data_IF_256575635523
#
_entry.id   IF_256575635523
#
_cell.length_a   1.000
_cell.length_b   1.000
_cell.length_c   1.000
_cell.angle_alpha   90.00
_cell.angle_beta   90.00
_cell.angle_gamma   90.00
#
_symmetry.space_group_name_H-M   'P 1'
#
loop_
_entity.id
_entity.type
_entity.pdbx_description
1 polymer ?
#
# COMPACT_ATOMS: atom_id res chain seq x y z
N UNK A 1 8.51 -3.18 2.78
CA UNK A 1 9.55 -2.60 4.01
C UNK A 1 10.36 -4.56 4.17
N UNK A 2 9.58 -5.60 4.90
CA UNK A 2 10.53 -6.37 5.09
C UNK A 2 11.43 -6.86 3.54
N UNK A 3 10.76 -7.22 2.66
CA UNK A 3 11.43 -7.79 1.22
C UNK A 3 12.76 -6.99 0.99
N UNK A 4 12.40 -5.61 1.36
CA UNK A 4 13.47 -4.92 0.84
C UNK A 4 15.00 -4.90 1.89
N UNK A 5 14.77 -4.92 3.12
CA UNK A 5 15.83 -5.23 4.28
C UNK A 5 16.35 -6.53 3.85
N UNK A 6 15.49 -7.26 3.62
CA UNK A 6 15.93 -9.08 3.07
C UNK A 6 16.78 -8.91 2.15
N UNK A 7 16.97 -8.03 1.00
CA UNK A 7 17.44 -8.23 0.17
C UNK A 7 18.64 -7.49 -0.06
N UNK A 8 18.50 -5.96 1.18
CA UNK A 8 19.66 -5.60 1.26
C UNK A 8 20.77 -6.51 2.40
N UNK A 9 20.28 -7.35 3.00
CA UNK A 9 21.00 -8.42 3.95
C UNK A 9 21.62 -9.07 3.00
N UNK A 10 20.77 -9.38 2.24
CA UNK A 10 21.53 -11.17 1.83
C UNK A 10 22.26 -10.13 0.20
N UNK A 11 22.39 -9.16 -0.43
CA UNK A 11 23.20 -8.60 -1.23
C UNK A 11 24.55 -8.08 -0.24
N UNK A 12 24.34 -7.78 0.88
CA UNK A 12 25.61 -6.80 1.83
C UNK A 12 26.37 -8.40 2.57
N UNK A 13 25.84 -9.19 2.76
CA UNK A 13 26.69 -10.68 3.24
C UNK A 13 27.76 -11.66 1.96
N UNK A 14 26.78 -11.26 1.03
CA UNK A 14 28.06 -11.59 -0.32
C UNK A 14 28.43 -11.16 -1.03
N UNK A 15 28.63 -9.55 -1.06
CA UNK A 15 29.66 -8.52 -1.18
C UNK A 15 30.89 -8.79 -0.99
N UNK A 16 31.56 -9.23 -0.54
CA UNK A 16 32.67 -9.47 0.13
C UNK A 16 33.77 -10.70 -0.74
N UNK A 17 32.70 -11.51 -1.85
CA UNK A 17 33.67 -12.21 -2.54
C UNK A 17 33.10 -12.17 -3.77
N UNK A 18 34.08 -12.59 -5.02
CA UNK A 18 34.07 -12.30 -6.05
C UNK A 18 33.24 -13.03 -7.04
N UNK A 19 31.96 -12.63 -7.43
CA UNK A 19 31.06 -13.54 -8.15
C UNK A 19 30.05 -13.02 -8.20
N UNK A 20 29.59 -11.91 -8.73
CA UNK A 20 28.53 -11.14 -9.23
C UNK A 20 27.52 -11.87 -9.67
N UNK A 21 27.77 -12.57 -10.85
CA UNK A 21 26.19 -12.75 -11.67
C UNK A 21 25.93 -14.37 -10.89
N UNK A 22 26.66 -15.12 -10.56
CA UNK A 22 26.24 -16.50 -9.78
C UNK A 22 25.75 -16.32 -8.42
N UNK A 23 25.89 -15.00 -8.15
CA UNK A 23 25.73 -14.62 -6.55
C UNK A 23 23.88 -14.23 -6.82
N UNK A 24 23.80 -13.64 -8.05
CA UNK A 24 22.65 -12.43 -7.90
C UNK A 24 21.37 -13.73 -8.11
N UNK A 25 21.29 -14.84 -9.63
CA UNK A 25 20.36 -15.93 -9.70
C UNK A 25 20.37 -16.74 -8.37
N UNK A 26 21.18 -16.98 -7.40
CA UNK A 26 20.96 -17.97 -5.80
C UNK A 26 20.48 -17.21 -5.22
N UNK A 27 20.62 -15.77 -5.21
CA UNK A 27 19.60 -14.70 -4.24
C UNK A 27 18.05 -14.86 -4.89
N UNK A 28 17.52 -14.57 -6.12
CA UNK A 28 16.59 -14.91 -6.88
C UNK A 28 15.84 -16.06 -6.34
N UNK A 29 16.56 -17.11 -6.92
CA UNK A 29 15.72 -18.72 -6.29
C UNK A 29 15.77 -18.57 -4.95
N UNK A 30 16.41 -18.40 -3.98
CA UNK A 30 16.24 -18.05 -2.46
C UNK A 30 14.94 -17.11 -2.09
N UNK A 31 14.76 -15.83 -2.92
CA UNK A 31 13.77 -14.88 -2.75
C UNK A 31 12.55 -15.51 -3.34
N UNK A 32 12.26 -15.99 -4.23
CA UNK A 32 11.26 -16.97 -5.21
C UNK A 32 10.40 -17.97 -4.23
N UNK A 33 11.52 -18.77 -4.02
CA UNK A 33 11.11 -20.00 -2.86
C UNK A 33 10.77 -20.38 -1.48
N UNK A 34 11.15 -18.79 -0.89
CA UNK A 34 10.19 -18.25 0.24
C UNK A 34 8.92 -17.47 0.20
N UNK A 35 9.00 -16.99 -0.70
CA UNK A 35 8.16 -16.10 -1.04
C UNK A 35 6.63 -15.58 -0.50
N UNK A 36 6.27 -17.19 -0.66
CA UNK A 36 4.90 -17.24 -0.19
C UNK A 36 4.69 -17.52 0.97
N UNK A 37 5.76 -18.03 1.28
CA UNK A 37 5.66 -18.74 3.23
C UNK A 37 5.95 -16.98 3.76
N UNK A 38 6.97 -16.07 3.31
CA UNK A 38 7.23 -14.81 3.72
C UNK A 38 5.71 -14.09 3.60
N UNK A 39 4.77 -13.85 2.61
CA UNK A 39 3.81 -13.35 2.42
C UNK A 39 2.45 -13.89 3.53
N UNK A 40 2.58 -14.95 3.82
CA UNK A 40 1.57 -15.64 5.01
C UNK A 40 1.97 -15.13 5.97
N UNK A 41 3.07 -15.57 6.34
CA UNK A 41 3.89 -14.95 7.99
C UNK A 41 3.50 -13.33 8.09
N UNK A 42 3.74 -12.77 6.96
CA UNK A 42 3.57 -11.18 7.27
C UNK A 42 1.67 -11.25 7.56
N UNK A 43 1.13 -11.78 6.86
CA UNK A 43 -0.71 -11.85 6.59
C UNK A 43 -0.77 -12.12 8.20
N UNK A 44 -0.51 -13.39 8.63
CA UNK A 44 -0.34 -13.72 10.30
C UNK A 44 -0.22 -12.69 10.99
N UNK A 45 0.99 -12.04 11.35
CA UNK A 45 1.88 -11.30 11.90
C UNK A 45 0.90 -9.84 12.41
N UNK A 46 0.38 -9.31 10.89
CA UNK A 46 -1.03 -8.43 11.06
C UNK A 46 -1.62 -8.90 11.19
N UNK A 47 -2.48 -9.85 10.81
CA UNK A 47 -3.71 -10.68 11.76
C UNK A 47 -3.41 -10.36 13.26
N UNK A 48 -2.45 -11.12 14.17
CA UNK A 48 -1.81 -10.82 14.97
C UNK A 48 -2.20 -9.70 15.89
N UNK A 49 -2.03 -8.34 15.09
CA UNK A 49 -1.41 -7.22 15.94
C UNK A 49 -3.15 -6.41 15.55
N UNK A 50 -3.77 -6.53 14.48
CA UNK A 50 -5.20 -5.57 14.29
C UNK A 50 -6.28 -6.81 14.70
N UNK A 51 -6.31 -8.11 14.56
CA UNK A 51 -7.35 -8.21 14.89
C UNK A 51 -7.66 -9.29 16.28
N UNK A 52 -8.36 -8.71 17.38
CA UNK A 52 -8.60 -9.34 18.84
C UNK A 52 -8.93 -11.03 18.78
N UNK A 53 -9.74 -11.03 17.95
CA UNK A 53 -11.15 -12.23 17.54
C UNK A 53 -10.64 -13.16 16.44
N UNK A 54 -10.55 -12.91 15.26
CA UNK A 54 -10.05 -13.33 13.98
C UNK A 54 -9.07 -13.91 13.80
N UNK A 55 -7.87 -14.27 14.82
CA UNK A 55 -6.22 -14.39 14.36
C UNK A 55 -6.69 -15.41 13.08
N UNK A 56 -5.84 -15.17 12.69
CA UNK A 56 -5.40 -16.20 11.59
C UNK A 56 -4.14 -17.21 12.19
N UNK A 57 -4.85 -18.29 12.42
CA UNK A 57 -4.15 -19.47 12.91
C UNK A 57 -3.52 -20.25 12.27
N UNK A 58 -2.45 -20.82 12.91
CA UNK A 58 -1.05 -21.42 12.10
C UNK A 58 -2.03 -22.61 11.41
N UNK A 59 -3.08 -22.87 12.44
CA UNK A 59 -3.76 -24.15 10.86
C UNK A 59 -4.57 -23.73 9.74
N UNK A 60 -4.90 -22.74 10.05
CA UNK A 60 -5.41 -21.98 8.90
C UNK A 60 -4.28 -21.36 7.85
N UNK A 61 -3.21 -21.01 8.30
CA UNK A 61 -2.40 -20.42 7.33
C UNK A 61 -1.95 -21.49 6.82
N UNK A 62 -1.44 -22.52 7.18
CA UNK A 62 -0.88 -24.12 7.07
C UNK A 62 -2.03 -24.75 5.83
N UNK A 63 -3.74 -24.81 6.00
CA UNK A 63 -4.38 -25.36 5.02
C UNK A 63 -4.31 -24.21 3.83
N UNK A 64 -4.25 -23.25 3.97
CA UNK A 64 -4.66 -22.38 3.07
C UNK A 64 -2.91 -22.09 2.56
N UNK A 65 -1.69 -23.01 2.50
CA UNK A 65 -0.33 -22.61 1.95
C UNK A 65 -0.45 -24.67 0.91
N UNK A 66 -1.17 -25.37 1.67
CA UNK A 66 -1.87 -26.63 1.06
C UNK A 66 -2.44 -26.59 -0.05
N UNK A 67 -3.58 -25.96 0.12
CA UNK A 67 -4.34 -25.30 -1.29
C UNK A 67 -3.73 -24.97 -2.41
N UNK A 68 -2.75 -23.88 -2.47
CA UNK A 68 -2.17 -23.52 -3.62
C UNK A 68 -0.46 -24.43 -3.45
N UNK A 69 -0.50 -25.53 -3.19
CA UNK A 69 0.45 -26.51 -3.53
C UNK A 69 2.01 -26.17 -2.93
N UNK A 70 1.71 -25.54 -1.55
CA UNK A 70 3.12 -25.33 -0.90
C UNK A 70 2.80 -26.27 0.47
N UNK A 71 3.67 -26.87 0.69
CA UNK A 71 3.91 -27.82 1.67
C UNK A 71 5.08 -27.46 2.34
N UNK A 72 4.70 -26.58 4.08
CA UNK A 72 5.37 -26.37 4.99
C UNK A 72 5.25 -27.20 6.13
N UNK A 73 5.77 -26.80 7.21
CA UNK A 73 5.46 -27.55 8.46
C UNK A 73 5.14 -26.20 9.31
N UNK A 74 4.38 -25.99 10.63
CA UNK A 74 4.05 -25.23 11.36
C UNK A 74 5.82 -24.48 12.35
N UNK A 75 6.23 -25.85 12.50
CA UNK A 75 7.67 -25.14 12.74
C UNK A 75 8.51 -24.00 12.02
N UNK A 76 8.51 -24.18 10.31
CA UNK A 76 8.87 -23.24 9.30
C UNK A 76 8.38 -21.94 9.39
N UNK A 77 6.82 -22.16 9.51
CA UNK A 77 5.65 -20.84 9.63
C UNK A 77 6.42 -19.90 10.62
N UNK A 78 6.85 -21.04 11.75
CA UNK A 78 7.18 -19.87 12.98
C UNK A 78 8.41 -19.32 12.81
N UNK A 79 9.30 -19.81 12.01
CA UNK A 79 10.94 -19.49 11.67
C UNK A 79 10.78 -18.79 11.33
N UNK A 80 9.87 -18.37 9.85
CA UNK A 80 9.37 -17.79 9.04
C UNK A 80 8.70 -16.18 9.87
N UNK A 81 7.84 -16.30 10.29
CA UNK A 81 7.55 -14.97 11.03
C UNK A 81 8.47 -14.56 12.52
N UNK A 82 9.27 -15.62 13.48
CA UNK A 82 10.56 -14.83 13.79
C UNK A 82 11.60 -13.77 12.88
N UNK A 83 12.09 -14.47 11.54
CA UNK A 83 12.70 -14.01 10.69
C UNK A 83 12.05 -12.44 10.41
N UNK A 84 10.69 -12.19 9.70
CA UNK A 84 9.80 -11.31 9.43
C UNK A 84 10.28 -10.36 10.56
N UNK A 85 10.05 -10.28 11.98
CA UNK A 85 10.35 -9.87 12.85
C UNK A 85 11.44 -8.91 13.30
N UNK A 86 12.67 -10.55 13.18
CA UNK A 86 13.66 -9.56 13.62
C UNK A 86 14.13 -9.09 12.37
N UNK A 87 13.88 -9.15 11.15
CA UNK A 87 14.29 -8.08 9.71
C UNK A 87 13.80 -6.81 10.20
N UNK A 88 12.72 -6.55 10.65
CA UNK A 88 12.04 -5.25 10.89
C UNK A 88 12.23 -4.98 12.42
N UNK A 89 13.12 -5.33 13.32
CA UNK A 89 13.46 -4.93 14.40
C UNK A 89 12.14 -5.07 15.47
N UNK A 90 11.31 -5.67 15.15
CA UNK A 90 9.91 -5.70 15.66
C UNK A 90 9.55 -4.27 15.62
N UNK A 91 9.60 -3.48 14.69
CA UNK A 91 8.99 -2.28 13.95
C UNK A 91 7.89 -2.76 13.28
N UNK A 92 6.79 -3.27 13.72
CA UNK A 92 5.76 -3.92 12.85
C UNK A 92 4.66 -2.81 13.08
N UNK A 93 4.48 -1.65 14.12
CA UNK A 93 3.34 -1.01 14.48
C UNK A 93 3.75 0.73 13.54
N UNK A 94 3.28 0.38 12.44
CA UNK A 94 3.60 1.28 11.35
C UNK A 94 1.93 1.77 11.12
N UNK A 95 1.92 3.47 11.02
CA UNK A 95 0.86 3.82 10.69
C UNK A 95 0.23 3.30 9.41
N UNK A 96 -0.52 2.76 8.68
CA UNK A 96 -1.64 2.64 7.63
C UNK A 96 -1.88 3.58 6.95
N UNK A 97 -2.18 3.68 5.75
CA UNK A 97 -3.02 4.37 5.25
C UNK A 97 -4.46 4.80 5.33
N UNK A 98 -5.01 4.11 6.42
CA UNK A 98 -6.56 4.10 6.86
C UNK A 98 -6.40 4.63 7.80
N UNK A 99 -4.91 4.93 9.23
CA UNK A 99 -5.33 5.44 9.87
C UNK A 99 -5.07 7.22 9.34
N UNK A 100 -4.48 7.50 8.49
CA UNK A 100 -4.41 8.16 7.55
C UNK A 100 -6.19 9.19 6.81
N UNK A 101 -6.54 8.12 6.87
CA UNK A 101 -7.98 8.49 6.14
C UNK A 101 -8.87 8.60 7.26
N UNK A 102 -8.89 7.79 8.37
CA UNK A 102 -9.60 8.17 9.77
C UNK A 102 -9.78 9.05 10.18
N UNK A 103 -8.16 9.80 10.61
CA UNK A 103 -7.50 10.88 11.14
C UNK A 103 -8.43 12.31 10.54
N UNK A 104 -7.89 12.41 9.12
CA UNK A 104 -8.31 13.18 7.97
C UNK A 104 -10.00 13.37 8.28
N UNK A 105 -11.05 12.65 8.10
CA UNK A 105 -12.16 12.34 7.93
C UNK A 105 -12.47 12.89 9.13
N UNK A 106 -12.19 13.12 10.60
CA UNK A 106 -12.22 13.22 11.89
C UNK A 106 -12.12 14.76 12.05
N UNK A 107 -11.08 15.16 11.02
CA UNK A 107 -10.85 16.77 11.26
C UNK A 107 -11.80 17.13 10.21
N UNK A 108 -11.97 16.50 9.13
CA UNK A 108 -13.41 16.90 8.37
C UNK A 108 -14.49 17.64 8.70
N UNK A 109 -14.61 16.41 9.45
CA UNK A 109 -15.96 16.68 10.39
C UNK A 109 -15.97 17.95 11.30
N UNK A 110 -14.77 17.49 12.14
CA UNK A 110 -14.69 18.78 12.95
C UNK A 110 -14.79 19.65 12.49
N UNK A 111 -14.01 20.15 11.26
CA UNK A 111 -14.19 21.68 10.52
C UNK A 111 -15.35 22.37 9.87
N UNK A 112 -16.71 21.21 9.84
CA UNK A 112 -17.84 21.83 9.54
C UNK A 112 -18.58 20.85 8.35
N UNK A 113 -17.76 20.16 7.91
CA UNK A 113 -17.62 19.73 6.24
C UNK A 113 -18.53 18.26 6.70
N UNK A 114 -20.08 18.93 6.16
CA UNK A 114 -21.44 18.27 6.41
C UNK A 114 -21.41 17.01 5.56
N UNK A 115 -20.51 16.22 5.44
CA UNK A 115 -20.38 14.70 5.11
C UNK A 115 -20.73 13.55 5.32
N UNK A 116 -21.72 12.57 4.87
CA UNK A 116 -21.98 11.32 5.47
C UNK A 116 -20.75 10.50 6.09
N UNK A 117 -20.78 10.39 6.94
CA UNK A 117 -19.33 9.94 7.84
C UNK A 117 -19.26 8.55 7.39
N UNK A 118 -20.04 7.78 7.88
CA UNK A 118 -20.39 6.01 8.22
C UNK A 118 -19.77 5.67 6.31
N UNK A 119 -21.12 6.27 5.27
CA UNK A 119 -20.99 5.45 4.03
C UNK A 119 -19.65 6.37 3.23
N UNK A 120 -18.80 7.19 3.33
CA UNK A 120 -17.56 7.77 3.48
C UNK A 120 -16.87 6.77 3.93
N UNK A 121 -16.56 6.79 5.16
CA UNK A 121 -15.28 5.83 5.76
C UNK A 121 -15.56 4.41 5.03
N UNK A 122 -16.77 3.35 4.85
CA UNK A 122 -16.71 2.13 4.19
C UNK A 122 -15.90 2.53 2.60
N UNK A 123 -16.78 3.78 1.52
CA UNK A 123 -16.59 4.08 0.66
C UNK A 123 -14.61 4.12 0.56
N UNK A 124 -14.23 4.75 1.61
CA UNK A 124 -12.66 4.91 1.47
C UNK A 124 -11.68 4.06 1.58
N UNK A 125 -12.90 2.79 2.08
CA UNK A 125 -11.96 1.36 2.62
C UNK A 125 -12.08 1.02 1.13
N UNK A 126 -12.90 0.67 0.58
CA UNK A 126 -13.28 0.25 -0.82
C UNK A 126 -11.97 0.49 -1.71
N UNK A 127 -12.09 2.31 -1.88
CA UNK A 127 -10.76 2.95 -2.79
C UNK A 127 -9.90 2.60 -2.10
N UNK A 128 -9.09 2.62 -0.70
CA UNK A 128 -8.32 2.20 -0.58
C UNK A 128 -7.41 0.60 -0.86
N UNK A 129 -8.39 -0.30 -0.64
CA UNK A 129 -8.52 -1.72 -1.23
C UNK A 129 -8.22 -1.59 -2.84
N UNK A 130 -9.10 -0.83 -3.73
CA UNK A 130 -8.68 -0.80 -5.09
C UNK A 130 -7.39 0.08 -5.44
N UNK A 131 -6.63 0.72 -4.44
CA UNK A 131 -5.61 1.52 -4.63
C UNK A 131 -4.39 0.75 -4.47
N UNK A 132 -4.35 0.10 -3.57
CA UNK A 132 -3.42 -1.66 -3.35
C UNK A 132 -3.53 -2.39 -4.63
N UNK A 133 -4.54 -3.12 -5.06
CA UNK A 133 -4.99 -3.67 -6.02
C UNK A 133 -4.42 -3.07 -7.38
N UNK A 134 -4.64 -2.07 -7.55
CA UNK A 134 -4.46 -1.18 -8.99
C UNK A 134 -3.19 -0.43 -8.66
N UNK A 135 -2.36 -0.65 -7.46
CA UNK A 135 -1.31 0.26 -7.39
C UNK A 135 -0.60 0.86 -8.42
N UNK A 136 0.49 0.32 -9.26
CA UNK A 136 1.12 0.48 -10.42
C UNK A 136 0.56 1.53 -11.50
N UNK A 137 -0.88 0.74 -11.99
CA UNK A 137 -2.14 1.69 -12.62
C UNK A 137 -2.14 3.54 -12.31
N UNK A 138 -3.00 3.16 -10.55
CA UNK A 138 -3.28 4.26 -10.26
C UNK A 138 -1.71 5.32 -10.65
N UNK A 139 -0.50 5.06 -10.06
CA UNK A 139 0.18 5.62 -9.90
C UNK A 139 1.23 5.99 -11.42
N UNK A 140 1.21 5.15 -12.41
CA UNK A 140 1.57 5.27 -13.92
C UNK A 140 0.34 5.98 -14.14
N UNK A 141 -0.75 6.29 -14.10
CA UNK A 141 -1.54 7.68 -14.39
C UNK A 141 -1.40 8.96 -13.89
N UNK A 142 -0.74 8.60 -12.20
CA UNK A 142 -0.24 10.09 -11.99
C UNK A 142 1.04 10.52 -12.12
N UNK A 143 1.92 10.04 -12.81
CA UNK A 143 3.16 9.77 -13.12
C UNK A 143 3.16 10.67 -14.09
N UNK A 144 2.21 10.27 -15.40
CA UNK A 144 2.08 11.06 -16.28
C UNK A 144 1.31 12.27 -16.93
N UNK A 145 0.64 12.14 -15.79
CA UNK A 145 -0.09 13.53 -15.65
C UNK A 145 0.56 15.41 -15.36
N UNK A 146 1.52 14.14 -13.64
CA UNK A 146 2.47 15.09 -13.11
C UNK A 146 3.66 15.62 -14.20
N UNK A 147 4.21 15.02 -15.45
CA UNK A 147 5.12 15.36 -16.65
C UNK A 147 4.44 15.27 -17.47
N UNK A 148 3.34 15.93 -17.81
CA UNK A 148 2.18 16.39 -18.83
C UNK A 148 3.15 15.41 -20.56
N UNK A 149 3.60 13.93 -20.31
CA UNK A 149 4.29 13.29 -20.98
C UNK A 149 4.11 11.93 -21.03
N UNK A 150 3.76 11.20 -22.11
CA UNK A 150 3.44 9.73 -22.09
C UNK A 150 3.98 8.79 -21.68
N UNK A 151 5.30 9.28 -21.66
CA UNK A 151 6.95 8.49 -21.96
C UNK A 151 7.68 9.13 -20.93
N UNK A 152 7.37 8.51 -19.61
CA UNK A 152 8.48 9.23 -18.66
C UNK A 152 9.66 8.63 -18.67
N UNK A 153 11.07 9.33 -18.57
CA UNK A 153 12.61 8.86 -18.50
C UNK A 153 12.35 8.15 -16.93
N UNK A 154 13.76 7.52 -17.27
CA UNK A 154 14.66 6.78 -15.80
C UNK A 154 14.16 7.19 -14.87
N UNK A 155 14.94 8.84 -15.24
CA UNK A 155 15.45 9.80 -13.60
C UNK A 155 13.63 10.24 -13.07
N UNK A 156 12.57 10.71 -14.06
CA UNK A 156 11.72 10.79 -13.65
C UNK A 156 10.57 9.85 -12.78
N UNK A 157 10.99 8.79 -13.22
CA UNK A 157 11.04 7.14 -12.40
C UNK A 157 10.87 7.21 -11.12
N UNK A 158 12.28 6.78 -10.90
CA UNK A 158 13.34 7.05 -9.73
C UNK A 158 12.59 8.19 -9.32
N UNK A 159 12.50 9.71 -9.49
CA UNK A 159 12.02 11.06 -8.21
C UNK A 159 10.44 10.62 -7.90
N UNK A 160 9.61 9.49 -9.14
CA UNK A 160 8.20 9.35 -8.79
C UNK A 160 8.02 8.64 -7.41
N UNK A 161 8.97 7.71 -7.45
CA UNK A 161 9.25 6.80 -6.16
C UNK A 161 8.60 7.01 -5.00
N UNK A 162 9.18 8.07 -4.30
CA UNK A 162 8.80 8.98 -3.29
C UNK A 162 7.43 9.54 -2.99
N UNK A 163 6.46 9.62 -3.80
CA UNK A 163 5.06 10.08 -4.19
C UNK A 163 4.66 8.62 -3.87
N UNK A 164 4.72 7.29 -4.84
CA UNK A 164 4.35 6.07 -4.22
C UNK A 164 4.27 5.49 -2.80
N UNK A 165 5.45 6.03 -2.33
CA UNK A 165 5.28 5.83 -0.52
C UNK A 165 4.43 7.14 0.28
N UNK A 166 4.13 8.23 -0.04
CA UNK A 166 3.47 9.33 0.60
C UNK A 166 1.54 8.59 0.63
N UNK A 167 1.80 8.30 2.27
CA UNK A 167 0.38 7.71 2.63
C UNK A 167 -0.17 8.99 2.80
N UNK A 168 -0.19 10.29 3.31
CA UNK A 168 -0.95 11.32 2.97
C UNK A 168 -1.89 11.87 1.93
N UNK A 169 -0.64 11.64 0.94
CA UNK A 169 -1.17 11.85 -0.47
C UNK A 169 -2.11 11.11 -1.15
N UNK A 170 -1.83 9.67 -0.40
CA UNK A 170 -2.59 8.69 -1.20
C UNK A 170 -4.08 8.92 -0.55
N UNK A 171 -4.30 9.35 1.30
CA UNK A 171 -5.14 9.32 1.74
C UNK A 171 -6.35 10.69 1.41
N UNK A 172 -5.49 11.77 1.17
CA UNK A 172 -6.78 12.84 0.25
C UNK A 172 -6.83 12.36 -0.79
N UNK A 173 -6.09 12.28 -1.42
CA UNK A 173 -6.57 11.59 -2.81
C UNK A 173 -8.19 10.40 -2.67
N UNK A 174 -7.79 9.63 -1.91
CA UNK A 174 -8.93 8.84 -1.77
C UNK A 174 -10.23 9.44 -1.61
N UNK A 175 -10.06 10.42 -0.04
CA UNK A 175 -11.24 11.26 0.65
C UNK A 175 -11.55 12.13 -0.45
N UNK A 176 -10.50 12.49 -1.39
CA UNK A 176 -11.40 13.39 -2.42
C UNK A 176 -12.45 12.59 -3.53
N UNK A 177 -11.77 11.30 -4.01
CA UNK A 177 -12.59 10.71 -4.77
C UNK A 177 -13.48 10.06 -4.05
N UNK A 178 -13.72 9.63 -3.29
CA UNK A 178 -14.99 9.39 -2.11
C UNK A 178 -16.11 10.17 -2.02
N UNK A 179 -15.56 11.34 -1.78
CA UNK A 179 -16.61 12.70 -1.37
C UNK A 179 -17.20 13.09 -3.23
N UNK A 180 -16.40 12.88 -4.16
CA UNK A 180 -16.77 13.26 -5.31
C UNK A 180 -18.00 12.34 -6.45
N UNK A 181 -17.86 11.14 -5.59
CA UNK A 181 -18.37 9.95 -5.77
C UNK A 181 -19.84 9.96 -5.13
N UNK A 182 -19.65 10.46 -3.59
CA UNK A 182 -20.83 10.32 -3.37
C UNK A 182 -21.10 11.51 -2.65
N UNK A 183 -21.11 12.54 -2.35
CA UNK A 183 -21.60 14.38 -2.18
C UNK A 183 -20.47 15.30 -3.24
N UNK A 184 -20.82 14.74 -4.35
CA UNK A 184 -20.36 16.02 -5.56
C UNK A 184 -20.37 17.10 -4.93
N UNK A 185 -21.68 17.59 -4.27
CA UNK A 185 -21.80 19.18 -4.12
C UNK A 185 -20.83 19.48 -2.87
N UNK A 186 -20.75 19.30 -2.60
CA UNK A 186 -19.51 19.79 -1.23
C UNK A 186 -17.52 19.24 -1.20
N UNK A 187 -17.78 19.06 -2.47
CA UNK A 187 -15.98 17.82 -3.26
C UNK A 187 -15.00 19.15 -3.52
N UNK A 188 -15.64 20.66 -3.76
CA UNK A 188 -14.53 21.53 -3.32
C UNK A 188 -14.04 22.26 -1.99
N UNK A 189 -15.27 22.12 -1.44
CA UNK A 189 -15.38 22.23 -0.11
C UNK A 189 -14.21 21.38 0.99
N UNK A 190 -14.37 20.11 0.29
CA UNK A 190 -13.85 18.88 1.04
C UNK A 190 -12.16 19.39 0.60
N UNK A 191 -11.56 19.81 -0.39
CA UNK A 191 -11.14 19.45 -1.27
C UNK A 191 -9.86 20.73 -0.03
N UNK A 192 -10.77 21.73 -0.44
CA UNK A 192 -9.97 23.47 0.20
C UNK A 192 -9.89 22.58 1.98
N UNK A 193 -10.53 21.94 2.94
CA UNK A 193 -10.35 21.76 3.96
C UNK A 193 -8.92 20.92 3.92
N UNK A 194 -8.90 19.71 2.61
CA UNK A 194 -7.96 18.84 2.72
C UNK A 194 -6.05 19.83 2.91
N UNK A 195 -6.77 20.85 1.70
CA UNK A 195 -5.40 21.35 1.76
C UNK A 195 -4.90 21.97 2.85
N UNK A 196 -5.88 22.96 3.59
CA UNK A 196 -5.54 23.99 4.59
C UNK A 196 -5.32 22.83 5.55
N UNK A 197 -5.63 21.82 5.78
CA UNK A 197 -4.79 20.71 6.71
C UNK A 197 -3.48 20.07 6.48
N UNK A 198 -3.34 19.76 5.64
CA UNK A 198 -2.17 18.69 5.01
C UNK A 198 -1.08 19.70 4.01
N UNK A 199 -1.24 20.92 3.78
CA UNK A 199 -0.44 21.39 2.98
C UNK A 199 -0.11 21.08 1.50
N UNK A 200 -1.31 19.85 1.32
CA UNK A 200 -1.02 19.39 -0.25
C UNK A 200 -2.05 20.26 -0.99
N UNK A 201 -0.99 20.56 -2.21
CA UNK A 201 -1.97 21.37 -3.53
C UNK A 201 -3.73 21.05 -3.77
N UNK A 202 -4.10 21.97 -4.07
CA UNK A 202 -5.58 21.19 -4.33
C UNK A 202 -5.65 20.38 -6.21
N UNK A 203 -4.53 21.00 -6.93
CA UNK A 203 -4.25 20.66 -7.76
C UNK A 203 -4.00 18.86 -7.83
N UNK A 204 -2.59 18.83 -6.92
CA UNK A 204 -2.22 17.08 -6.59
C UNK A 204 -3.52 15.88 -5.94
N UNK A 205 -4.21 17.12 -4.91
CA UNK A 205 -5.32 16.31 -4.94
C UNK A 205 -6.63 15.75 -5.89
N UNK A 206 -6.66 16.64 -6.46
CA UNK A 206 -7.51 16.69 -7.91
C UNK A 206 -7.09 15.27 -8.74
N UNK A 207 -5.29 15.93 -8.87
CA UNK A 207 -5.27 14.72 -10.06
C UNK A 207 -5.26 13.12 -9.36
N UNK A 208 -5.16 12.88 -7.96
CA UNK A 208 -5.16 12.17 -6.97
C UNK A 208 -6.36 10.82 -7.07
N UNK A 209 -7.20 12.18 -7.36
CA UNK A 209 -8.50 11.70 -6.99
C UNK A 209 -9.03 11.24 -8.73
N UNK A 210 -8.70 12.18 -9.27
CA UNK A 210 -9.36 11.42 -10.78
C UNK A 210 -8.37 10.09 -11.29
N UNK A 211 -7.23 10.14 -10.68
CA UNK A 211 -6.48 8.84 -11.28
C UNK A 211 -7.42 7.66 -10.79
N UNK A 212 -7.65 7.80 -9.22
CA UNK A 212 -8.63 6.87 -8.35
C UNK A 212 -10.07 6.31 -9.08
N UNK A 213 -10.82 7.65 -9.28
CA UNK A 213 -11.97 7.79 -9.84
C UNK A 213 -12.08 7.21 -11.38
N UNK A 214 -10.94 7.40 -12.37
CA UNK A 214 -10.64 6.99 -13.76
C UNK A 214 -10.75 5.65 -13.64
N UNK A 215 -10.72 4.84 -12.51
CA UNK A 215 -10.16 3.29 -12.57
C UNK A 215 -11.25 2.51 -11.73
N UNK A 216 -12.18 3.13 -10.81
CA UNK A 216 -13.55 2.75 -10.33
C UNK A 216 -14.58 2.95 -11.54
N UNK A 217 -14.63 3.85 -12.67
CA UNK A 217 -15.72 3.90 -13.84
C UNK A 217 -15.13 3.22 -14.72
N UNK A 218 -13.68 2.51 -14.58
CA UNK A 218 -13.37 1.58 -15.97
C UNK A 218 -13.27 2.81 -16.98
N UNK A 219 -12.40 2.39 -18.05
CA UNK A 219 -11.32 2.91 -19.24
C UNK A 219 -12.93 2.32 -20.36
N UNK A 220 -14.04 3.05 -20.00
CA UNK A 220 -15.04 2.99 -21.04
C UNK A 220 -14.69 4.24 -21.70
N UNK A 221 -13.91 4.26 -22.42
CA UNK A 221 -14.25 5.27 -23.76
C UNK A 221 -14.73 4.92 -24.82
N UNK A 222 -15.96 5.15 -25.44
CA UNK A 222 -16.59 5.43 -26.67
C UNK A 222 -15.26 4.85 -27.42
#
# INVERSE_FOLDING_TARGET
RFMIKQVEQMCDDRGSTQGQRSSWSSVRDQITNTFVLRLVSCVQLASKLSLHYSRVTSDTALTFLQSIKYSYTKQELLESELAVLNTLQFHINVSTPLAYVELLLEVLGYNGCLLPAKPLHQLCVQLLDLCYLTRETIYDTLLKIAIENSTPSKLQIAKFLTVKEDFMLLAVGVISAGVFILSPGHWEQAVEHLNCITGITPQSILEFSYAVVRRVVGSTTP
#
